data_IF_808336412364
#
_entry.id   IF_808336412364
#
_cell.length_a   1.000
_cell.length_b   1.000
_cell.length_c   1.000
_cell.angle_alpha   90.00
_cell.angle_beta   90.00
_cell.angle_gamma   90.00
#
_symmetry.space_group_name_H-M   'P 1'
#
loop_
_entity.id
_entity.type
_entity.pdbx_description
1 polymer ?
#
# COMPACT_ATOMS: atom_id res chain seq x y z
N UNK A 1 -8.98 15.00 -19.58
CA UNK A 1 -7.32 14.94 -19.18
C UNK A 1 -6.85 13.90 -19.54
N UNK A 2 -5.44 13.55 -19.62
CA UNK A 2 -5.12 11.87 -19.14
C UNK A 2 -5.52 12.01 -17.72
N UNK A 3 -5.66 10.27 -17.59
CA UNK A 3 -5.92 9.95 -16.31
C UNK A 3 -4.82 10.22 -15.43
N UNK A 4 -4.82 10.73 -14.15
CA UNK A 4 -3.52 10.98 -13.40
C UNK A 4 -2.84 9.48 -12.82
N UNK A 5 -1.90 8.99 -12.91
CA UNK A 5 -1.35 7.45 -12.42
C UNK A 5 -1.45 7.81 -10.32
N UNK A 6 -1.54 6.65 -10.19
CA UNK A 6 -0.86 6.53 -8.46
C UNK A 6 -0.35 5.79 -8.68
N UNK A 7 0.58 6.47 -7.24
CA UNK A 7 1.76 5.71 -7.28
C UNK A 7 1.94 4.65 -5.48
N UNK A 8 2.43 3.37 -6.36
CA UNK A 8 3.20 2.90 -4.89
C UNK A 8 4.09 2.42 -4.51
N UNK A 9 4.57 3.46 -2.75
CA UNK A 9 5.87 3.36 -2.27
C UNK A 9 6.03 2.02 -1.72
N UNK A 10 6.78 1.35 -1.77
CA UNK A 10 7.32 0.12 -0.68
C UNK A 10 8.01 -1.06 -1.29
N UNK A 11 7.02 -2.46 -0.65
CA UNK A 11 7.54 -3.47 -1.17
C UNK A 11 7.44 -4.27 -2.74
N UNK A 12 8.45 -4.83 -2.74
CA UNK A 12 8.83 -5.40 -4.41
C UNK A 12 9.68 -6.51 -3.88
N UNK A 13 9.50 -7.66 -3.79
CA UNK A 13 10.39 -8.89 -3.47
C UNK A 13 10.07 -9.78 -4.59
N UNK A 14 11.14 -11.02 -4.74
CA UNK A 14 10.67 -12.59 -5.46
C UNK A 14 10.20 -13.49 -4.67
N UNK A 15 8.93 -13.65 -4.60
CA UNK A 15 8.02 -14.55 -3.83
C UNK A 15 8.46 -15.87 -4.54
N UNK A 16 8.73 -16.85 -3.35
CA UNK A 16 9.08 -18.03 -3.51
C UNK A 16 7.73 -18.98 -2.83
N UNK A 17 6.32 -19.16 -3.56
CA UNK A 17 4.90 -19.55 -3.13
C UNK A 17 5.27 -21.14 -2.83
N UNK A 18 4.73 -22.14 -2.01
CA UNK A 18 4.61 -23.10 -1.72
C UNK A 18 3.49 -23.54 -1.55
N UNK A 19 2.41 -24.67 -1.55
CA UNK A 19 1.52 -25.44 -1.45
C UNK A 19 1.13 -25.97 -0.20
N UNK A 20 2.21 -26.07 0.42
CA UNK A 20 2.79 -26.08 2.21
C UNK A 20 3.21 -25.27 2.83
N UNK A 21 3.54 -25.69 4.03
CA UNK A 21 4.42 -24.46 5.00
C UNK A 21 5.82 -24.52 4.38
N UNK A 22 6.53 -23.25 4.20
CA UNK A 22 7.88 -23.15 3.38
C UNK A 22 8.49 -24.28 4.08
N UNK A 23 8.70 -24.39 5.30
CA UNK A 23 9.50 -25.18 5.96
C UNK A 23 9.42 -26.59 5.38
N UNK A 24 8.52 -27.08 4.83
CA UNK A 24 8.33 -28.61 4.44
C UNK A 24 8.01 -28.68 2.80
N UNK A 25 8.34 -27.28 2.08
CA UNK A 25 7.94 -27.70 0.59
C UNK A 25 9.58 -28.28 0.00
N UNK A 26 9.11 -28.95 -0.92
CA UNK A 26 10.33 -29.49 -1.92
C UNK A 26 10.18 -28.71 -3.09
N UNK A 27 9.30 -28.15 -3.40
CA UNK A 27 9.01 -26.85 -4.77
C UNK A 27 8.65 -26.04 -4.44
N UNK A 28 8.46 -24.82 -5.13
CA UNK A 28 8.24 -23.61 -5.13
C UNK A 28 8.04 -22.78 -6.12
N UNK A 29 6.58 -22.36 -6.60
CA UNK A 29 6.70 -21.36 -7.38
C UNK A 29 7.25 -19.86 -7.25
N UNK A 30 7.55 -19.09 -8.44
CA UNK A 30 8.44 -17.88 -8.44
C UNK A 30 7.41 -16.95 -8.94
N UNK A 31 7.43 -15.61 -8.28
CA UNK A 31 6.43 -14.51 -8.50
C UNK A 31 7.44 -13.58 -8.17
N UNK A 32 6.73 -12.40 -8.39
CA UNK A 32 6.86 -11.39 -7.82
C UNK A 32 6.01 -10.49 -6.80
N UNK A 33 5.98 -9.93 -5.58
CA UNK A 33 4.91 -10.09 -4.28
C UNK A 33 5.31 -8.95 -4.18
N UNK A 34 4.61 -8.58 -3.12
CA UNK A 34 4.75 -7.05 -1.92
C UNK A 34 3.42 -6.29 -1.99
N UNK A 35 3.04 -5.90 -1.01
CA UNK A 35 1.44 -4.87 -1.10
C UNK A 35 1.59 -3.49 -1.89
N UNK A 36 2.87 -3.64 -2.12
CA UNK A 36 2.91 -2.34 -3.41
C UNK A 36 2.90 -2.58 -4.61
N UNK A 37 3.67 -4.18 -5.05
CA UNK A 37 3.10 -4.44 -6.38
C UNK A 37 2.11 -5.17 -6.80
N UNK A 38 1.51 -5.51 -5.77
CA UNK A 38 0.03 -6.62 -5.35
C UNK A 38 -0.86 -5.60 -6.44
N UNK A 39 -1.03 -4.22 -5.03
CA UNK A 39 -1.78 -3.00 -5.47
C UNK A 39 -1.56 -2.56 -6.64
N UNK A 40 -0.65 -2.10 -6.99
CA UNK A 40 -0.14 -1.53 -8.49
C UNK A 40 -0.92 -2.60 -9.45
N UNK A 41 -0.69 -4.14 -9.16
CA UNK A 41 -1.71 -5.06 -10.24
C UNK A 41 -3.01 -4.74 -9.77
N UNK A 42 -3.66 -5.06 -9.10
CA UNK A 42 -4.57 -4.57 -9.04
C UNK A 42 -5.26 -3.39 -9.26
N UNK A 43 -5.07 -2.08 -9.27
CA UNK A 43 -5.17 -0.93 -9.75
C UNK A 43 -5.15 -0.24 -11.18
N UNK A 44 -4.22 -1.69 -11.91
CA UNK A 44 -3.91 -1.65 -13.47
C UNK A 44 -5.27 -2.26 -13.86
N UNK A 45 -5.34 -3.42 -13.19
CA UNK A 45 -6.67 -4.49 -13.69
C UNK A 45 -7.74 -3.74 -13.89
N UNK A 46 -8.31 -2.71 -12.90
CA UNK A 46 -9.11 -2.10 -12.39
C UNK A 46 -9.37 -1.02 -13.72
N UNK A 47 -8.47 -0.99 -14.54
CA UNK A 47 -8.44 -0.15 -15.38
C UNK A 47 -7.55 1.56 -15.14
N UNK A 48 -6.80 1.57 -14.62
CA UNK A 48 -5.96 2.52 -13.73
C UNK A 48 -4.26 2.29 -14.38
N UNK A 49 -3.72 3.58 -14.01
CA UNK A 49 -2.34 3.66 -14.64
C UNK A 49 -1.40 3.49 -13.13
N UNK A 50 -0.85 2.85 -12.86
CA UNK A 50 0.19 2.93 -11.64
C UNK A 50 1.45 2.53 -11.94
N UNK A 51 1.83 3.51 -11.20
CA UNK A 51 3.76 3.55 -11.04
C UNK A 51 4.29 2.82 -9.93
N UNK A 52 5.61 2.18 -9.75
CA UNK A 52 6.15 1.51 -8.60
C UNK A 52 7.34 2.53 -7.92
N UNK A 53 7.18 2.91 -6.61
CA UNK A 53 8.50 3.80 -6.11
C UNK A 53 9.09 2.54 -5.27
N UNK A 54 10.15 1.96 -6.19
CA UNK A 54 10.71 1.06 -4.95
C UNK A 54 12.17 0.87 -5.28
N UNK A 55 13.18 -0.13 -4.56
CA UNK A 55 14.66 -0.49 -4.82
C UNK A 55 14.59 -1.77 -5.30
N UNK A 56 15.45 -2.39 -6.20
CA UNK A 56 15.21 -4.28 -6.48
C UNK A 56 17.23 -4.18 -6.07
N UNK A 57 17.55 -5.09 -5.86
CA UNK A 57 19.17 -5.39 -5.84
C UNK A 57 19.19 -5.55 -7.66
N UNK A 58 20.46 -4.57 -7.76
CA UNK A 58 21.20 -4.99 -9.39
C UNK A 58 21.71 -6.80 -9.72
N UNK A 59 20.87 -7.72 -9.38
CA UNK A 59 20.64 -8.62 -9.71
C UNK A 59 19.75 -9.68 -10.58
N UNK A 60 20.07 -10.84 -10.81
CA UNK A 60 19.16 -11.46 -11.53
C UNK A 60 17.66 -11.09 -10.98
N UNK A 61 17.39 -11.63 -9.69
CA UNK A 61 15.83 -11.40 -9.35
C UNK A 61 15.51 -10.25 -9.55
N UNK A 62 16.36 -9.31 -9.23
CA UNK A 62 15.87 -7.60 -9.16
C UNK A 62 15.36 -7.81 -10.90
N UNK A 63 16.12 -7.75 -11.91
CA UNK A 63 15.74 -7.66 -13.24
C UNK A 63 14.56 -8.66 -13.79
N UNK A 64 14.42 -9.96 -13.17
CA UNK A 64 13.30 -10.51 -13.07
C UNK A 64 11.92 -9.90 -12.92
N UNK A 65 12.04 -8.87 -11.34
CA UNK A 65 10.64 -8.63 -10.72
C UNK A 65 11.07 -7.23 -11.07
N UNK A 66 11.77 -6.53 -12.24
CA UNK A 66 11.09 -5.13 -13.02
C UNK A 66 10.73 -5.78 -14.79
N UNK A 67 10.83 -7.04 -14.83
CA UNK A 67 10.64 -7.67 -16.38
C UNK A 67 9.23 -7.98 -16.34
N UNK A 68 8.83 -8.47 -14.70
CA UNK A 68 7.52 -9.10 -14.68
C UNK A 68 6.56 -8.44 -14.43
N UNK A 69 7.03 -7.18 -13.32
CA UNK A 69 6.42 -5.81 -13.09
C UNK A 69 5.78 -5.13 -14.12
N UNK A 70 6.76 -4.82 -15.15
CA UNK A 70 6.27 -3.68 -16.54
C UNK A 70 5.18 -5.17 -17.55
N UNK A 71 5.53 -6.30 -17.26
CA UNK A 71 4.57 -6.96 -18.28
C UNK A 71 3.29 -7.01 -17.31
N UNK A 72 2.88 -6.96 -16.11
CA UNK A 72 1.68 -6.43 -15.43
C UNK A 72 1.62 -5.15 -16.18
N UNK A 73 1.82 -4.09 -16.67
CA UNK A 73 1.47 -3.25 -16.97
C UNK A 73 1.55 -1.97 -16.18
N UNK A 74 2.73 -2.32 -15.18
CA UNK A 74 3.20 -1.28 -13.75
C UNK A 74 3.91 -0.36 -14.66
N UNK A 75 4.12 0.78 -14.43
CA UNK A 75 5.39 2.24 -14.67
C UNK A 75 6.19 1.60 -14.01
N UNK A 76 7.47 0.94 -14.32
CA UNK A 76 8.90 0.85 -13.50
C UNK A 76 9.61 1.93 -13.69
N UNK A 77 9.18 2.85 -14.41
CA UNK A 77 10.37 4.23 -14.74
C UNK A 77 11.20 4.38 -13.58
N UNK A 78 10.28 4.22 -12.55
CA UNK A 78 11.07 4.77 -11.13
C UNK A 78 11.43 3.81 -10.15
N UNK A 79 11.62 2.94 -10.86
CA UNK A 79 12.25 1.48 -10.07
C UNK A 79 13.30 1.92 -9.67
N UNK A 80 14.50 1.72 -8.63
CA UNK A 80 16.01 2.07 -8.24
C UNK A 80 16.36 0.66 -8.14
N UNK A 81 17.95 0.63 -9.08
CA UNK A 81 18.37 -0.80 -8.13
C UNK A 81 19.81 -0.10 -7.66
N UNK A 82 20.00 -1.27 -6.94
CA UNK A 82 21.26 -1.11 -6.20
C UNK A 82 22.56 -2.46 -6.17
N UNK A 83 23.58 -2.16 -5.73
CA UNK A 83 24.80 -3.42 -5.73
C UNK A 83 24.75 -3.21 -4.29
N UNK A 84 24.34 -2.53 -3.26
CA UNK A 84 24.88 -2.89 -1.75
C UNK A 84 23.75 -3.82 -0.95
N UNK A 85 22.44 -4.62 -1.69
CA UNK A 85 21.90 -5.21 -1.17
C UNK A 85 21.24 -5.90 -2.19
N UNK A 86 20.80 -7.28 -1.83
CA UNK A 86 19.85 -8.04 -3.01
C UNK A 86 18.46 -7.49 -2.99
N UNK A 87 18.20 -8.10 -3.87
CA UNK A 87 16.52 -8.32 -3.87
C UNK A 87 16.00 -9.06 -2.99
N UNK A 88 14.84 -8.73 -2.26
CA UNK A 88 14.34 -9.11 -0.91
C UNK A 88 13.63 -10.52 -1.96
N UNK A 89 14.01 -11.75 -0.90
CA UNK A 89 13.27 -12.97 -0.96
C UNK A 89 11.89 -13.44 -0.07
N UNK A 90 10.95 -13.76 -0.39
CA UNK A 90 9.70 -14.29 0.53
C UNK A 90 9.72 -15.27 0.39
N UNK A 91 9.16 -16.19 0.93
CA UNK A 91 8.19 -17.66 1.07
C UNK A 91 7.20 -17.27 1.79
N UNK A 92 6.55 -17.66 0.81
CA UNK A 92 5.09 -18.07 1.37
C UNK A 92 4.48 -19.31 1.14
N UNK A 93 3.56 -20.08 2.04
CA UNK A 93 2.41 -21.25 1.36
C UNK A 93 2.05 -21.97 3.15
N UNK A 94 1.00 -22.11 2.77
CA UNK A 94 -0.19 -22.14 3.71
C UNK A 94 -1.02 -21.28 4.75
N UNK A 95 -0.70 -19.95 4.24
CA UNK A 95 -0.99 -18.55 4.92
C UNK A 95 0.15 -18.15 6.38
N UNK A 96 1.10 -18.40 5.85
CA UNK A 96 2.96 -18.40 6.52
C UNK A 96 3.55 -17.49 5.44
N UNK A 97 4.30 -16.32 6.18
CA UNK A 97 5.49 -15.81 4.92
C UNK A 97 6.76 -15.94 6.10
N UNK A 98 7.44 -16.34 5.47
CA UNK A 98 9.11 -16.21 6.15
C UNK A 98 9.81 -15.22 4.82
N UNK A 99 10.27 -14.04 5.65
CA UNK A 99 10.67 -12.89 4.59
C UNK A 99 12.43 -13.25 4.63
N UNK A 100 13.13 -13.01 4.26
CA UNK A 100 14.71 -13.23 3.52
C UNK A 100 15.01 -11.39 3.60
N UNK A 101 14.50 -10.29 4.07
CA UNK A 101 14.48 -8.81 3.95
C UNK A 101 15.26 -8.44 4.71
N UNK A 102 16.36 -9.08 5.13
CA UNK A 102 17.53 -8.07 6.29
C UNK A 102 18.73 -8.20 6.23
N UNK A 103 19.98 -7.65 5.20
CA UNK A 103 19.25 -6.25 4.69
C UNK A 103 18.72 -6.86 3.35
N UNK A 104 18.33 -5.62 2.85
CA UNK A 104 17.74 -5.90 1.50
C UNK A 104 17.53 -4.49 1.06
N UNK A 105 17.36 -4.91 -0.62
CA UNK A 105 17.51 -3.10 -1.13
C UNK A 105 16.11 -2.53 -0.87
N UNK A 106 15.06 -3.19 -1.10
CA UNK A 106 14.24 -2.07 -0.56
C UNK A 106 14.41 -0.95 0.64
N UNK A 107 14.67 -1.54 1.43
CA UNK A 107 14.89 -1.18 2.88
C UNK A 107 16.18 -0.20 2.84
N UNK A 108 17.03 -0.02 1.68
CA UNK A 108 17.83 0.86 1.61
C UNK A 108 17.40 1.70 0.88
N UNK A 109 16.26 2.00 0.32
CA UNK A 109 16.10 3.24 -0.65
C UNK A 109 15.90 4.46 0.08
N UNK A 110 16.91 5.03 -0.18
CA UNK A 110 17.16 6.00 0.19
C UNK A 110 16.54 7.72 -0.32
N UNK A 111 16.41 8.53 0.92
CA UNK A 111 15.21 9.58 0.40
C UNK A 111 16.32 10.77 -0.95
N UNK A 112 17.49 10.04 -0.95
CA UNK A 112 17.79 10.96 -2.50
C UNK A 112 17.79 10.31 -3.64
N UNK A 113 17.51 9.58 -3.69
CA UNK A 113 17.32 8.41 -4.72
C UNK A 113 15.60 8.35 -5.19
N UNK A 114 14.43 8.74 -4.49
CA UNK A 114 13.06 9.32 -4.59
C UNK A 114 12.78 10.35 -5.79
N UNK A 115 12.55 9.86 -6.73
CA UNK A 115 11.97 11.25 -7.87
C UNK A 115 10.63 11.66 -7.02
N UNK A 116 10.93 12.90 -6.21
CA UNK A 116 10.03 13.13 -5.86
C UNK A 116 8.78 14.09 -6.64
N UNK A 117 9.80 14.54 -8.21
CA UNK A 117 9.22 14.97 -8.97
C UNK A 117 7.98 14.82 -10.18
N UNK A 118 8.28 12.87 -9.79
CA UNK A 118 7.30 12.26 -10.52
C UNK A 118 5.87 12.69 -10.05
N UNK A 119 5.69 12.60 -8.40
CA UNK A 119 4.69 13.20 -7.96
C UNK A 119 3.66 14.55 -8.30
N UNK A 120 4.22 15.24 -8.78
CA UNK A 120 3.92 16.56 -9.16
C UNK A 120 2.35 16.01 -10.10
N UNK A 121 2.20 14.73 -10.73
CA UNK A 121 1.37 14.71 -11.88
C UNK A 121 0.35 13.56 -11.26
N UNK A 122 0.74 13.01 -10.05
CA UNK A 122 0.13 11.74 -8.99
C UNK A 122 -1.37 12.14 -8.78
N UNK A 123 -2.65 11.27 -8.93
CA UNK A 123 -3.36 11.06 -8.27
C UNK A 123 -3.41 10.84 -6.53
N UNK A 124 -2.71 9.94 -6.74
CA UNK A 124 -2.68 8.90 -5.23
C UNK A 124 -1.23 8.87 -5.25
N UNK A 125 -0.69 8.94 -3.04
CA UNK A 125 0.50 8.33 -3.28
C UNK A 125 -0.17 6.83 -2.08
N UNK A 126 0.33 5.62 -2.59
CA UNK A 126 -0.23 4.55 -1.68
C UNK A 126 0.71 3.82 -1.08
N UNK A 127 1.01 3.43 0.15
CA UNK A 127 2.16 2.82 0.95
C UNK A 127 1.54 2.12 2.15
N UNK A 128 2.57 0.75 2.71
CA UNK A 128 1.91 0.36 3.44
C UNK A 128 2.95 -0.09 5.02
N UNK A 129 2.40 -0.35 5.84
CA UNK A 129 3.70 -0.51 7.01
C UNK A 129 4.70 -1.55 6.60
N UNK A 130 4.66 -2.22 5.68
CA UNK A 130 5.77 -3.56 5.26
C UNK A 130 7.28 -3.06 5.26
N UNK A 131 7.57 -1.43 4.51
CA UNK A 131 9.03 -0.63 4.67
C UNK A 131 8.76 0.45 5.50
N UNK A 132 7.99 0.19 6.56
CA UNK A 132 8.25 1.28 7.72
C UNK A 132 9.12 0.95 8.23
N UNK A 133 9.95 0.07 8.84
CA UNK A 133 10.72 -0.38 9.56
C UNK A 133 11.82 0.73 10.06
N UNK A 134 13.06 0.82 11.07
CA UNK A 134 13.69 1.65 11.09
C UNK A 134 14.86 1.49 10.21
N UNK A 135 15.09 2.04 8.91
CA UNK A 135 15.57 2.27 7.63
C UNK A 135 15.31 3.24 6.93
N UNK A 136 16.39 3.27 5.79
CA UNK A 136 16.53 4.88 4.86
C UNK A 136 14.90 4.47 4.11
N UNK A 137 14.73 3.90 3.81
CA UNK A 137 13.08 3.11 3.20
C UNK A 137 11.88 4.19 3.80
N UNK A 138 12.10 4.21 5.58
CA UNK A 138 11.33 4.90 6.23
C UNK A 138 11.46 6.44 5.79
N UNK A 139 12.28 7.42 5.64
CA UNK A 139 12.54 8.39 5.49
C UNK A 139 12.49 8.49 4.50
N UNK A 140 12.11 7.92 3.11
CA UNK A 140 11.92 7.90 2.28
C UNK A 140 10.79 7.74 1.91
N UNK A 141 9.52 7.57 2.72
CA UNK A 141 8.31 7.63 2.79
C UNK A 141 7.82 8.32 3.23
N UNK A 142 8.59 9.91 4.59
CA UNK A 142 8.16 10.71 4.82
C UNK A 142 8.34 11.94 3.78
N UNK A 143 9.61 11.38 2.77
CA UNK A 143 10.23 12.68 2.14
C UNK A 143 9.11 12.37 0.92
N UNK A 144 8.31 11.31 0.27
CA UNK A 144 7.49 11.26 -0.32
C UNK A 144 6.07 11.70 -0.33
N UNK A 145 5.76 11.47 1.13
CA UNK A 145 4.55 11.98 1.75
C UNK A 145 4.48 13.26 2.18
N UNK A 146 5.40 14.04 1.63
CA UNK A 146 5.42 15.43 2.11
C UNK A 146 5.30 16.19 0.29
N UNK A 147 5.95 15.37 -0.63
CA UNK A 147 5.93 15.78 -1.61
C UNK A 147 4.75 15.29 -2.47
N UNK A 148 3.70 14.26 -2.38
CA UNK A 148 2.92 14.42 -2.69
C UNK A 148 1.68 14.94 -2.06
N UNK A 149 1.92 15.90 -0.72
CA UNK A 149 1.12 16.62 -0.53
C UNK A 149 0.84 18.16 -1.16
N UNK A 150 2.64 18.21 -1.48
CA UNK A 150 2.92 19.78 -2.08
C UNK A 150 2.04 19.60 -3.66
N UNK A 151 2.34 18.65 -4.03
CA UNK A 151 1.80 18.06 -5.46
C UNK A 151 0.30 18.36 -5.58
N UNK A 152 -0.29 18.04 -4.36
CA UNK A 152 -1.95 18.34 -4.34
C UNK A 152 -2.77 16.63 -4.66
N UNK A 153 -1.45 15.60 -4.32
CA UNK A 153 -2.08 14.46 -4.39
C UNK A 153 -2.46 13.63 -3.11
N UNK A 154 -3.54 12.56 -3.50
CA UNK A 154 -3.51 11.69 -2.27
C UNK A 154 -2.60 11.41 -1.23
N UNK A 155 -2.42 11.19 0.07
CA UNK A 155 -1.80 10.75 0.88
C UNK A 155 -2.73 9.41 1.22
N UNK A 156 -2.26 8.04 0.78
CA UNK A 156 -3.32 6.52 1.05
C UNK A 156 -2.44 5.50 1.79
N UNK A 157 -2.95 5.36 3.49
CA UNK A 157 -2.38 4.75 3.84
C UNK A 157 -3.15 3.25 4.01
N UNK A 158 -2.10 1.80 3.95
CA UNK A 158 -3.02 0.68 4.48
C UNK A 158 -2.23 -0.11 5.21
N UNK A 159 -2.58 0.18 6.37
CA UNK A 159 -1.45 -0.62 7.75
C UNK A 159 -1.34 -1.64 7.66
N UNK A 160 -2.09 -3.04 6.83
CA UNK A 160 -1.46 -4.28 6.46
C UNK A 160 -0.85 -4.97 7.48
N UNK A 161 -1.53 -4.84 8.84
CA UNK A 161 -0.87 -5.38 10.16
C UNK A 161 -0.48 -7.06 9.77
N UNK A 162 -1.53 -7.50 9.32
CA UNK A 162 -1.43 -9.36 9.26
C UNK A 162 -0.05 -9.40 8.40
N UNK A 163 -0.28 -8.95 7.67
CA UNK A 163 1.04 -9.27 5.86
C UNK A 163 2.18 -8.40 6.67
N UNK A 164 2.35 -7.22 7.27
CA UNK A 164 3.70 -6.36 7.60
C UNK A 164 4.59 -7.19 8.83
N UNK A 165 3.49 -8.07 9.82
CA UNK A 165 4.22 -8.44 11.21
C UNK A 165 5.14 -9.43 10.75
N UNK A 166 5.41 -10.42 9.72
CA UNK A 166 6.37 -11.08 9.49
C UNK A 166 7.52 -10.44 9.55
N UNK A 167 7.74 -9.55 8.82
CA UNK A 167 9.09 -8.64 8.39
C UNK A 167 9.59 -7.64 9.43
N UNK A 168 8.45 -7.77 10.75
CA UNK A 168 8.96 -6.86 11.72
C UNK A 168 9.56 -7.55 12.62
N UNK A 169 10.41 -6.96 13.53
CA UNK A 169 11.02 -7.78 15.13
C UNK A 169 10.07 -7.88 16.11
N UNK A 170 8.66 -7.13 16.24
CA UNK A 170 7.90 -7.06 17.23
C UNK A 170 6.56 -6.59 16.59
N UNK A 171 5.65 -6.96 17.16
CA UNK A 171 4.15 -6.63 16.94
C UNK A 171 4.10 -4.98 17.67
N UNK A 172 4.82 -4.82 18.48
CA UNK A 172 4.62 -3.42 19.55
C UNK A 172 5.01 -2.54 18.80
N UNK A 173 6.40 -2.31 18.08
CA UNK A 173 6.96 -1.56 17.35
C UNK A 173 6.65 -1.24 16.22
N UNK A 174 5.49 -2.35 15.36
CA UNK A 174 4.43 -2.50 13.98
C UNK A 174 3.71 -1.37 14.17
N UNK A 175 2.87 -1.67 15.70
CA UNK A 175 1.79 -0.89 16.08
C UNK A 175 2.12 0.53 16.45
N UNK A 176 3.09 0.66 17.33
CA UNK A 176 3.07 1.91 17.44
C UNK A 176 3.49 2.80 15.93
N UNK A 177 4.60 2.46 14.84
CA UNK A 177 4.88 2.99 13.62
C UNK A 177 3.37 3.52 13.43
N UNK A 178 2.51 2.61 12.84
CA UNK A 178 1.63 2.34 12.01
C UNK A 178 0.51 3.66 12.68
N UNK A 179 0.67 3.67 13.94
CA UNK A 179 -0.26 4.49 14.29
C UNK A 179 0.22 5.98 14.37
N UNK A 180 1.65 6.60 14.33
CA UNK A 180 2.07 7.27 14.10
C UNK A 180 1.99 8.11 12.33
N UNK A 181 1.66 6.92 11.61
CA UNK A 181 1.44 7.04 9.90
C UNK A 181 0.52 7.36 9.68
N UNK A 182 -0.96 7.06 10.46
CA UNK A 182 -2.41 7.41 10.32
C UNK A 182 -2.62 8.77 10.70
N UNK A 183 -2.55 9.87 11.33
CA UNK A 183 -2.21 11.02 10.68
C UNK A 183 -1.66 11.55 9.32
N UNK A 184 -1.34 10.77 8.62
CA UNK A 184 -0.57 11.43 7.65
C UNK A 184 -1.21 10.77 6.56
N UNK A 185 -2.18 10.44 6.29
CA UNK A 185 -3.21 9.97 5.72
C UNK A 185 -4.05 11.01 5.33
N UNK A 186 -4.41 10.89 3.69
CA UNK A 186 -6.06 11.28 3.91
C UNK A 186 -7.08 10.39 3.52
N UNK A 187 -6.56 9.28 3.26
CA UNK A 187 -7.25 7.87 2.88
C UNK A 187 -6.54 6.48 3.66
N UNK A 188 -7.34 6.52 4.57
CA UNK A 188 -7.09 4.92 5.18
C UNK A 188 -7.41 3.54 4.62
N UNK A 189 -7.08 2.81 3.86
CA UNK A 189 -7.51 1.39 3.70
C UNK A 189 -6.86 0.66 4.54
N UNK A 190 -8.56 0.17 5.56
CA UNK A 190 -8.18 -0.74 6.69
C UNK A 190 -8.77 -2.17 6.15
N UNK A 191 -8.25 -3.04 6.88
CA UNK A 191 -9.47 -4.35 6.77
C UNK A 191 -9.93 -4.86 8.14
N UNK A 192 -10.59 -5.93 8.07
CA UNK A 192 -11.17 -6.27 9.38
C UNK A 192 -9.60 -6.94 10.27
N UNK A 193 -8.84 -7.53 9.76
CA UNK A 193 -8.01 -7.96 10.41
C UNK A 193 -6.59 -7.06 11.08
N UNK A 194 -6.54 -5.84 11.01
CA UNK A 194 -5.88 -4.51 11.07
C UNK A 194 -6.28 -3.93 12.81
N UNK A 195 -7.86 -4.57 12.92
CA UNK A 195 -8.21 -4.01 14.03
C UNK A 195 -7.93 -4.56 15.29
N UNK A 196 -7.43 -5.44 15.45
CA UNK A 196 -7.12 -6.01 16.82
C UNK A 196 -5.51 -6.02 17.33
N UNK A 197 -5.11 -6.20 15.88
CA UNK A 197 -3.82 -5.58 16.09
C UNK A 197 -2.99 -4.07 16.40
N UNK A 198 -4.05 -3.35 15.76
CA UNK A 198 -3.98 -1.66 15.80
C UNK A 198 -4.25 -1.04 17.53
N UNK A 199 -6.19 -1.71 17.66
CA UNK A 199 -6.91 -1.27 18.71
C UNK A 199 -6.88 -2.18 20.49
N UNK A 200 -6.76 -3.44 19.83
CA UNK A 200 -7.00 -4.85 20.82
C UNK A 200 -8.60 -4.88 20.74
N UNK A 201 -9.35 -4.84 19.40
CA UNK A 201 -10.60 -4.60 19.82
C UNK A 201 -11.01 -4.74 17.96
N UNK A 202 -12.31 -6.30 17.99
CA UNK A 202 -12.98 -5.88 16.93
C UNK A 202 -13.94 -5.09 16.23
N UNK A 203 -14.14 -4.91 17.19
CA UNK A 203 -15.06 -3.20 17.44
C UNK A 203 -14.82 -2.04 16.90
N UNK A 204 -15.05 -1.71 15.18
CA UNK A 204 -14.56 -0.68 14.63
C UNK A 204 -15.03 0.58 15.15
N UNK A 205 -16.38 0.35 15.45
CA UNK A 205 -16.85 2.11 16.39
C UNK A 205 -15.87 2.21 17.18
N UNK A 206 -15.43 1.71 18.17
CA UNK A 206 -14.20 2.89 19.41
C UNK A 206 -12.65 2.97 18.59
N UNK A 207 -12.62 1.84 17.19
CA UNK A 207 -11.43 2.65 16.58
C UNK A 207 -11.79 4.38 15.68
N UNK A 208 -13.10 3.97 15.41
CA UNK A 208 -13.41 4.92 14.31
C UNK A 208 -13.04 6.41 14.70
N UNK A 209 -13.63 6.92 16.07
CA UNK A 209 -13.33 8.16 16.34
C UNK A 209 -11.76 8.71 16.95
N UNK A 210 -10.80 7.91 16.92
CA UNK A 210 -9.40 8.00 17.09
C UNK A 210 -8.50 8.02 15.24
N UNK A 211 -9.88 7.52 14.54
CA UNK A 211 -9.03 7.40 13.19
C UNK A 211 -8.52 8.73 12.58
N UNK A 212 -10.04 9.53 12.67
CA UNK A 212 -10.37 10.43 11.94
C UNK A 212 -8.96 12.19 12.56
N UNK A 213 -8.00 11.20 12.86
CA UNK A 213 -6.55 12.61 13.03
C UNK A 213 -5.54 13.02 12.28
N UNK A 214 -5.21 14.08 12.37
CA UNK A 214 -4.11 15.03 11.48
C UNK A 214 -5.60 14.93 9.94
N UNK A 215 -5.11 14.53 8.76
CA UNK A 215 -5.53 14.92 7.59
C UNK A 215 -6.64 13.59 7.07
N UNK A 216 -6.89 12.90 7.87
CA UNK A 216 -7.76 11.56 7.53
C UNK A 216 -8.89 12.27 7.52
N UNK A 217 -9.30 11.77 5.96
CA UNK A 217 -10.90 12.96 5.49
C UNK A 217 -11.58 11.22 5.14
N UNK A 218 -11.14 10.22 4.98
CA UNK A 218 -12.06 8.90 4.42
C UNK A 218 -11.25 7.84 4.71
N UNK A 219 -12.19 6.95 5.27
CA UNK A 219 -11.74 5.75 5.59
C UNK A 219 -12.68 4.56 5.36
N UNK A 220 -11.69 4.05 3.70
CA UNK A 220 -12.07 2.24 3.55
C UNK A 220 -11.60 1.22 4.34
N UNK A 221 -13.12 0.63 4.51
CA UNK A 221 -12.59 -0.32 5.42
C UNK A 221 -13.21 -1.97 4.91
N UNK A 222 -12.53 -2.98 4.64
CA UNK A 222 -12.86 -3.97 4.22
C UNK A 222 -12.80 -4.79 4.88
N UNK A 223 -14.02 -5.90 5.08
CA UNK A 223 -14.26 -7.25 6.00
C UNK A 223 -14.65 -8.64 4.91
N UNK A 224 -14.78 -9.70 5.57
CA UNK A 224 -15.21 -10.94 4.78
C UNK A 224 -16.28 -10.50 4.02
N UNK A 225 -17.34 -9.66 4.55
CA UNK A 225 -18.67 -9.61 4.27
C UNK A 225 -19.05 -8.54 3.80
N UNK A 226 -18.44 -7.53 3.89
CA UNK A 226 -18.92 -6.09 3.68
C UNK A 226 -17.45 -4.91 4.04
N UNK A 227 -17.72 -4.34 2.62
CA UNK A 227 -16.83 -3.13 2.45
C UNK A 227 -18.09 -1.74 3.50
N UNK A 228 -16.95 -1.00 3.96
CA UNK A 228 -17.72 0.54 4.87
C UNK A 228 -17.02 1.20 3.98
N UNK A 229 -17.34 2.51 3.76
CA UNK A 229 -16.81 4.33 3.45
C UNK A 229 -17.19 4.75 4.80
N UNK A 230 -16.36 5.52 5.33
CA UNK A 230 -16.55 6.18 6.57
C UNK A 230 -16.06 7.72 6.04
N UNK A 231 -16.72 8.75 5.86
CA UNK A 231 -16.09 10.18 6.19
C UNK A 231 -16.48 10.84 7.62
N UNK A 232 -16.38 11.81 8.05
CA UNK A 232 -16.74 12.69 9.41
C UNK A 232 -18.09 12.30 9.46
N UNK A 233 -18.87 12.61 8.61
CA UNK A 233 -20.53 13.12 8.37
C UNK A 233 -21.07 11.91 7.37
N UNK A 234 -20.57 10.82 6.94
CA UNK A 234 -21.10 9.86 6.32
C UNK A 234 -21.06 8.23 6.90
N UNK A 235 -21.60 7.44 6.34
CA UNK A 235 -21.78 6.09 6.32
C UNK A 235 -22.24 5.31 4.75
N UNK A 236 -21.78 4.70 4.30
CA UNK A 236 -21.85 4.15 3.42
C UNK A 236 -21.81 2.33 2.97
N UNK A 237 -22.48 1.48 3.10
CA UNK A 237 -21.95 0.25 3.08
C UNK A 237 -22.23 -0.44 2.17
N UNK A 238 -21.77 -1.42 1.18
CA UNK A 238 -21.63 -2.59 0.06
C UNK A 238 -21.57 -3.81 0.39
N UNK A 239 -21.65 -4.83 -0.32
CA UNK A 239 -21.27 -6.42 -0.18
C UNK A 239 -19.77 -6.32 -0.49
N UNK A 240 -18.50 -6.97 0.32
CA UNK A 240 -17.36 -7.17 -0.05
C UNK A 240 -17.11 -7.77 -1.41
N UNK A 241 -17.84 -8.45 -2.71
CA UNK A 241 -17.90 -8.91 -3.71
C UNK A 241 -17.78 -7.92 -4.73
N UNK A 242 -18.21 -6.23 -4.10
CA UNK A 242 -19.26 -5.60 -5.39
C UNK A 242 -18.21 -4.43 -5.79
N UNK A 243 -16.37 -4.28 -4.66
CA UNK A 243 -16.01 -2.97 -4.52
C UNK A 243 -14.70 -3.05 -3.65
N UNK A 244 -13.40 -3.38 -4.49
CA UNK A 244 -12.28 -3.67 -4.10
C UNK A 244 -11.53 -2.59 -3.61
N UNK A 245 -10.67 -2.30 -2.69
CA UNK A 245 -9.71 -0.75 -2.43
C UNK A 245 -9.07 -0.23 -3.87
N UNK A 246 -9.20 -1.23 -4.39
CA UNK A 246 -8.37 -0.77 -5.96
C UNK A 246 -9.35 -0.03 -7.18
N UNK A 247 -10.29 -1.03 -7.32
CA UNK A 247 -11.79 -0.04 -7.79
C UNK A 247 -12.05 1.21 -7.27
N UNK A 248 -12.42 0.89 -6.19
CA UNK A 248 -12.57 2.17 -5.53
C UNK A 248 -11.43 3.78 -5.60
N UNK A 249 -10.44 3.39 -5.38
CA UNK A 249 -9.39 4.49 -5.91
C UNK A 249 -9.41 4.63 -7.60
N UNK A 250 -9.41 4.07 -7.99
CA UNK A 250 -10.13 4.09 -9.91
C UNK A 250 -11.16 5.38 -9.72
N UNK A 251 -12.18 4.90 -9.58
CA UNK A 251 -13.16 5.35 -9.51
C UNK A 251 -13.30 7.33 -8.91
N UNK A 252 -12.48 6.66 -7.67
CA UNK A 252 -12.51 8.42 -7.06
C UNK A 252 -11.57 9.02 -7.60
N UNK A 253 -10.46 8.37 -8.35
CA UNK A 253 -9.35 9.90 -9.30
C UNK A 253 -10.42 9.72 -10.38
N UNK A 254 -11.77 9.08 -11.19
CA UNK A 254 -12.44 10.09 -12.10
C UNK A 254 -13.48 10.75 -11.88
N UNK A 255 -13.72 10.89 -10.50
CA UNK A 255 -14.47 11.81 -9.88
C UNK A 255 -13.72 13.14 -10.40
N UNK A 256 -12.16 13.09 -10.52
CA UNK A 256 -11.13 14.42 -10.57
C UNK A 256 -11.68 15.06 -9.41
N UNK A 257 -11.65 14.50 -7.90
CA UNK A 257 -11.80 15.29 -7.04
C UNK A 257 -10.07 15.40 -6.19
N UNK A 258 -10.08 16.19 -5.31
CA UNK A 258 -8.52 16.36 -5.12
C UNK A 258 -9.08 16.50 -3.34
N UNK A 259 -7.58 16.06 -2.63
CA UNK A 259 -7.62 15.69 -0.95
C UNK A 259 -8.85 17.02 -0.37
N UNK A 260 -8.05 18.33 -0.59
CA UNK A 260 -9.25 19.48 -0.19
C UNK A 260 -10.63 19.25 -0.32
N UNK A 261 -11.38 18.26 -0.94
CA UNK A 261 -12.33 18.25 -1.70
C UNK A 261 -13.01 17.04 -1.12
N UNK A 262 -12.38 16.09 -0.57
CA UNK A 262 -12.95 15.12 -0.07
C UNK A 262 -13.81 15.31 1.56
N UNK A 263 -13.77 16.30 2.33
CA UNK A 263 -14.60 16.58 3.22
C UNK A 263 -15.70 17.50 2.57
N UNK A 264 -16.11 17.89 1.18
CA UNK A 264 -17.06 18.44 0.99
C UNK A 264 -17.97 17.53 -0.05
N UNK A 265 -17.41 15.71 -0.15
CA UNK A 265 -17.98 15.04 -1.07
C UNK A 265 -19.03 14.39 -0.56
N UNK A 266 -20.26 14.87 -1.28
CA UNK A 266 -21.99 15.03 -0.45
C UNK A 266 -21.97 13.10 -1.06
N UNK A 267 -23.04 12.45 -0.03
CA UNK A 267 -23.32 11.44 0.09
C UNK A 267 -23.61 10.83 -1.78
N UNK A 268 -24.45 11.45 -2.06
CA UNK A 268 -25.03 11.10 -3.38
C UNK A 268 -23.64 11.01 -4.25
N UNK A 269 -22.48 11.91 -3.91
CA UNK A 269 -21.20 11.10 -4.93
C UNK A 269 -20.83 10.18 -4.37
N UNK A 270 -20.54 9.92 -3.26
CA UNK A 270 -20.03 8.57 -2.62
C UNK A 270 -20.75 7.68 -3.29
N UNK A 271 -21.58 7.85 -2.98
CA UNK A 271 -22.58 6.19 -3.32
C UNK A 271 -22.47 6.09 -4.93
N UNK A 272 -22.48 6.89 -5.48
CA UNK A 272 -21.85 6.60 -6.86
C UNK A 272 -20.65 5.62 -7.03
N UNK A 273 -19.59 6.01 -6.33
CA UNK A 273 -18.20 5.06 -5.99
C UNK A 273 -18.88 3.67 -5.82
N UNK A 274 -20.12 2.91 -5.35
CA UNK A 274 -20.12 1.90 -4.77
C UNK A 274 -21.70 1.37 -5.90
N UNK A 275 -21.90 2.43 -6.94
CA UNK A 275 -23.10 1.39 -7.90
C UNK A 275 -21.94 1.25 -9.47
#
# INVERSE_FOLDING_TARGET
MPEKPLFCLGEAWVELGADTVPELAETFRVSVGGWGTDFCRAYVRAGGHAALLSQLGADPFGRKAAAQLAADGIDCTHLCFTDAAPTPVVFSGAGKLLPYRAPSAELLYAPEQLDAAALRGAFALCFSSGCLLDSPARLTHLKAIAAARDAGAFVCYAPRMAEAAPCWPDAAALRETALQFFPQADVLLLKDSDLVPLFGSHELRTALFSLFSGHVELIFYSSSDNVLLFTRNVLLQAAASDLTEAQFLRDLARLNTWPDKLAGLREMTLKKLFL
#
